data_IF_942852806261
#
_entry.id   IF_942852806261
#
_cell.length_a   1.000
_cell.length_b   1.000
_cell.length_c   1.000
_cell.angle_alpha   90.00
_cell.angle_beta   90.00
_cell.angle_gamma   90.00
#
_symmetry.space_group_name_H-M   'P 1'
#
loop_
_entity.id
_entity.type
_entity.pdbx_description
1 polymer ?
#
# COMPACT_ATOMS: atom_id res chain seq x y z
N UNK A 1 -59.81 34.36 36.89
CA UNK A 1 -59.09 34.67 35.50
C UNK A 1 -57.96 35.17 35.23
N UNK A 2 -56.76 34.57 34.73
CA UNK A 2 -55.62 34.88 34.42
C UNK A 2 -54.70 34.03 34.40
N UNK A 3 -54.05 33.72 32.64
CA UNK A 3 -52.64 33.39 32.70
C UNK A 3 -52.22 32.47 33.50
N UNK A 4 -51.67 31.27 32.32
CA UNK A 4 -50.62 30.65 32.24
C UNK A 4 -50.40 29.23 31.62
N UNK A 5 -49.55 29.20 30.20
CA UNK A 5 -49.34 28.24 29.55
C UNK A 5 -50.22 28.55 28.11
N UNK A 6 -48.83 29.59 27.59
CA UNK A 6 -48.99 29.61 26.01
C UNK A 6 -47.13 29.56 25.48
N UNK A 7 -46.24 29.14 26.16
CA UNK A 7 -44.82 29.12 25.85
C UNK A 7 -44.24 27.65 25.54
N UNK A 8 -45.24 26.77 25.69
CA UNK A 8 -44.22 25.46 25.36
C UNK A 8 -44.86 25.00 24.25
N UNK A 9 -45.56 25.30 23.30
CA UNK A 9 -45.60 24.66 21.66
C UNK A 9 -44.71 25.10 20.45
N UNK A 10 -44.30 26.51 20.84
CA UNK A 10 -43.51 27.34 19.67
C UNK A 10 -42.12 26.60 20.05
N UNK A 11 -41.76 26.17 21.19
CA UNK A 11 -40.10 25.84 21.56
C UNK A 11 -39.94 24.44 20.11
N UNK A 12 -40.88 23.94 20.72
CA UNK A 12 -40.79 22.16 19.85
C UNK A 12 -40.92 22.50 18.48
N UNK A 13 -41.19 23.42 17.72
CA UNK A 13 -42.10 23.63 16.58
C UNK A 13 -40.87 23.94 15.56
N UNK A 14 -40.01 25.12 16.93
CA UNK A 14 -38.37 25.69 15.66
C UNK A 14 -37.36 24.19 16.16
N UNK A 15 -37.34 23.63 17.39
CA UNK A 15 -36.59 22.31 17.56
C UNK A 15 -36.81 21.50 16.11
N UNK A 16 -38.23 20.86 15.96
CA UNK A 16 -38.44 20.58 14.79
C UNK A 16 -37.97 20.96 13.57
N UNK A 17 -38.19 22.36 13.25
CA UNK A 17 -37.70 22.63 12.18
C UNK A 17 -36.07 22.72 12.06
N UNK A 18 -35.37 23.00 13.09
CA UNK A 18 -33.79 22.45 12.94
C UNK A 18 -33.21 21.47 13.15
N UNK A 19 -34.43 20.32 13.34
CA UNK A 19 -33.91 18.78 13.15
C UNK A 19 -34.45 18.04 11.84
N UNK A 20 -34.91 19.07 11.21
CA UNK A 20 -35.59 18.97 9.53
C UNK A 20 -34.65 20.27 8.66
N UNK A 21 -34.25 20.71 8.91
CA UNK A 21 -33.22 21.48 8.07
C UNK A 21 -31.53 21.28 8.26
N UNK A 22 -31.79 19.95 9.06
CA UNK A 22 -30.03 19.58 9.15
C UNK A 22 -30.62 18.07 8.59
N UNK A 23 -31.45 18.27 7.25
CA UNK A 23 -30.56 17.50 6.16
C UNK A 23 -30.69 18.39 4.82
N UNK A 24 -29.68 18.86 5.27
CA UNK A 24 -28.94 19.36 3.96
C UNK A 24 -27.39 18.29 3.89
N UNK A 25 -27.37 17.01 3.04
CA UNK A 25 -26.42 16.64 2.81
C UNK A 25 -24.97 17.17 2.97
N UNK A 26 -24.39 17.42 3.93
CA UNK A 26 -22.84 17.31 4.50
C UNK A 26 -22.35 16.00 3.55
N UNK A 27 -21.73 16.31 2.43
CA UNK A 27 -21.29 15.03 1.82
C UNK A 27 -20.24 14.82 2.60
N UNK A 28 -19.97 13.83 3.21
CA UNK A 28 -18.67 13.47 4.50
C UNK A 28 -17.58 12.75 3.25
N UNK A 29 -16.70 13.50 3.87
CA UNK A 29 -15.15 14.04 2.98
C UNK A 29 -14.74 12.27 3.24
N UNK A 30 -15.02 11.44 4.22
CA UNK A 30 -14.70 10.41 4.22
C UNK A 30 -15.54 8.95 5.11
N UNK A 31 -15.29 7.86 4.73
CA UNK A 31 -16.11 6.91 5.59
C UNK A 31 -15.06 6.51 6.74
N UNK A 32 -15.90 6.34 7.65
CA UNK A 32 -14.82 6.46 8.66
C UNK A 32 -15.52 4.53 8.81
N UNK A 33 -14.86 3.74 9.42
CA UNK A 33 -15.74 1.90 10.38
C UNK A 33 -15.79 2.54 12.08
N UNK A 34 -17.07 2.25 12.22
CA UNK A 34 -17.08 1.52 13.69
C UNK A 34 -16.29 0.39 13.61
N UNK A 35 -15.19 0.29 14.76
CA UNK A 35 -14.35 -0.46 15.08
C UNK A 35 -14.63 -1.20 16.28
N UNK A 36 -15.16 -1.06 16.71
CA UNK A 36 -15.97 -1.45 18.12
C UNK A 36 -15.99 -3.20 17.95
N UNK A 37 -15.76 -3.84 18.53
CA UNK A 37 -15.98 -5.29 18.53
C UNK A 37 -15.30 -6.42 17.59
N UNK A 38 -14.33 -5.34 16.74
CA UNK A 38 -13.04 -6.04 16.75
C UNK A 38 -12.54 -6.97 16.64
N UNK A 39 -11.92 -7.92 16.51
CA UNK A 39 -11.34 -8.91 17.35
C UNK A 39 -9.94 -8.53 17.25
N UNK A 40 -9.35 -7.68 15.88
CA UNK A 40 -8.01 -7.47 16.16
C UNK A 40 -7.34 -6.30 16.83
N UNK A 41 -8.52 -5.85 17.49
CA UNK A 41 -8.05 -4.49 18.57
C UNK A 41 -8.26 -4.68 20.03
N UNK A 42 -7.37 -5.18 20.96
CA UNK A 42 -7.16 -5.60 22.08
C UNK A 42 -7.49 -4.08 22.48
N UNK A 43 -8.96 -4.32 23.93
CA UNK A 43 -9.18 -2.96 24.75
C UNK A 43 -7.98 -2.92 25.33
N UNK A 44 -7.81 -1.21 25.44
CA UNK A 44 -6.74 -0.44 26.87
C UNK A 44 -5.14 -1.09 26.27
N UNK A 45 -4.32 -1.75 24.97
CA UNK A 45 -2.94 -1.91 24.57
C UNK A 45 -2.86 -0.57 24.63
N UNK A 46 -1.43 0.07 25.08
CA UNK A 46 -0.62 1.22 25.19
C UNK A 46 0.01 0.84 23.85
N UNK A 47 -0.36 -0.66 23.58
CA UNK A 47 0.61 -0.96 21.76
C UNK A 47 0.10 -0.54 21.11
N UNK A 48 0.41 -1.34 20.12
CA UNK A 48 0.12 -1.06 18.56
C UNK A 48 -1.34 -0.51 18.22
N UNK A 49 -2.00 -0.73 18.66
CA UNK A 49 -3.59 -0.61 18.08
C UNK A 49 -4.25 0.38 18.75
N UNK A 50 -3.33 1.20 19.49
CA UNK A 50 -3.76 2.18 20.49
C UNK A 50 -4.38 3.81 19.09
N UNK A 51 -3.82 3.53 18.02
CA UNK A 51 -3.84 4.95 17.48
C UNK A 51 -4.64 4.65 15.69
N UNK A 52 -5.32 5.02 15.10
CA UNK A 52 -6.47 4.65 13.94
C UNK A 52 -5.33 5.31 12.67
N UNK A 53 -5.00 6.41 12.58
CA UNK A 53 -4.02 7.01 12.03
C UNK A 53 -2.85 8.31 12.74
N UNK A 54 -2.10 8.84 12.09
CA UNK A 54 -1.27 9.26 12.67
C UNK A 54 -1.73 10.77 12.01
N UNK A 55 -2.44 11.13 11.24
CA UNK A 55 -3.21 12.16 10.12
C UNK A 55 -4.17 12.68 11.46
N UNK A 56 -4.84 11.79 11.95
CA UNK A 56 -6.30 12.19 12.50
C UNK A 56 -6.18 12.64 14.22
N UNK A 57 -5.01 11.96 14.36
CA UNK A 57 -4.68 12.51 15.82
C UNK A 57 -3.71 13.87 15.98
N UNK A 58 -2.85 13.91 15.10
CA UNK A 58 -2.43 15.40 14.79
C UNK A 58 -3.54 16.51 14.46
N UNK A 59 -5.00 15.78 13.98
CA UNK A 59 -5.34 17.09 13.26
C UNK A 59 -6.44 17.49 14.35
N UNK A 60 -6.61 16.38 15.69
CA UNK A 60 -7.76 16.65 16.52
C UNK A 60 -7.30 17.37 17.56
N UNK A 61 -5.62 16.73 18.08
CA UNK A 61 -4.83 17.37 18.88
C UNK A 61 -4.17 18.79 18.78
N UNK A 62 -3.60 19.02 17.52
CA UNK A 62 -2.84 20.19 17.52
C UNK A 62 -4.04 21.67 16.98
N UNK A 63 -3.72 22.40 17.83
CA UNK A 63 -4.48 24.19 17.31
C UNK A 63 -3.95 24.23 15.09
N UNK A 64 -5.12 24.75 15.14
CA UNK A 64 -5.43 25.03 12.85
C UNK A 64 -3.76 25.00 12.79
N UNK A 65 -3.69 26.60 13.28
CA UNK A 65 -2.10 27.19 12.25
C UNK A 65 -0.96 26.23 12.82
N UNK A 66 -1.23 25.34 13.49
CA UNK A 66 -0.06 24.57 14.03
C UNK A 66 -0.35 23.10 13.37
N UNK A 67 -1.01 22.57 13.01
CA UNK A 67 -1.78 21.26 12.47
C UNK A 67 -1.33 21.95 11.24
N UNK A 68 -1.62 22.53 10.35
CA UNK A 68 -1.10 23.33 9.27
C UNK A 68 0.60 23.66 8.87
N UNK A 69 1.15 23.97 9.88
CA UNK A 69 2.49 23.53 9.46
C UNK A 69 3.21 22.20 9.62
N UNK A 70 2.62 21.57 10.46
CA UNK A 70 2.96 20.42 10.85
C UNK A 70 2.59 19.36 9.71
N UNK A 71 1.39 19.20 9.07
CA UNK A 71 0.46 19.08 7.58
C UNK A 71 1.86 19.27 6.65
N UNK A 72 2.38 20.07 6.57
CA UNK A 72 3.36 20.89 5.67
C UNK A 72 4.28 20.31 5.35
N UNK A 73 4.81 19.97 6.89
CA UNK A 73 6.21 19.69 6.78
C UNK A 73 6.43 17.92 6.63
N UNK A 74 5.06 17.23 7.63
CA UNK A 74 5.08 15.79 7.26
C UNK A 74 4.62 15.05 5.87
N UNK A 75 3.44 16.16 5.25
CA UNK A 75 2.83 15.69 3.78
C UNK A 75 2.93 15.98 3.02
N UNK A 76 3.67 17.48 2.89
CA UNK A 76 3.75 18.28 1.92
C UNK A 76 3.28 19.15 1.05
N UNK A 77 2.78 19.55 0.04
CA UNK A 77 1.85 20.01 -0.48
C UNK A 77 0.22 19.92 -0.60
N UNK A 78 -0.56 20.58 -0.35
CA UNK A 78 -2.14 20.58 -0.42
C UNK A 78 -2.28 19.87 -1.08
N UNK A 79 -3.47 18.96 -0.85
CA UNK A 79 -4.55 17.89 -1.52
C UNK A 79 -5.73 18.29 -0.74
N UNK A 80 -6.76 18.00 -1.46
CA UNK A 80 -8.24 18.35 -1.30
C UNK A 80 -9.26 17.14 -1.42
N UNK A 81 -10.01 16.70 -0.39
CA UNK A 81 -10.81 15.56 0.14
C UNK A 81 -12.00 15.64 -1.42
N UNK A 82 -11.96 14.37 -2.16
CA UNK A 82 -13.05 13.95 -3.11
C UNK A 82 -14.48 13.60 -2.36
N UNK A 83 -15.48 13.75 -2.89
CA UNK A 83 -17.20 13.87 -2.62
C UNK A 83 -16.93 12.23 -2.76
N UNK A 84 -17.56 11.94 -1.91
CA UNK A 84 -17.90 9.75 -1.88
C UNK A 84 -19.17 9.88 -2.44
N UNK A 85 -19.41 9.42 -3.28
CA UNK A 85 -20.73 8.99 -3.12
C UNK A 85 -22.07 8.47 -2.51
N UNK A 86 -23.13 8.39 -1.88
CA UNK A 86 -23.82 7.85 -0.97
C UNK A 86 -23.63 6.17 -1.82
N UNK A 87 -23.87 6.03 -2.24
CA UNK A 87 -24.09 4.15 -2.99
C UNK A 87 -22.83 3.89 -2.33
N UNK A 88 -21.47 4.33 -2.42
CA UNK A 88 -20.20 4.04 -1.81
C UNK A 88 -19.91 4.30 -0.22
N UNK A 89 -21.04 5.17 0.51
CA UNK A 89 -20.75 4.88 1.75
C UNK A 89 -21.39 4.35 2.19
N UNK A 90 -22.97 3.69 1.58
CA UNK A 90 -24.03 2.45 2.20
C UNK A 90 -22.97 1.26 2.08
N UNK A 91 -22.70 1.10 0.89
CA UNK A 91 -21.44 -0.05 1.25
C UNK A 91 -20.69 -0.36 1.59
N UNK A 92 -19.56 0.60 2.06
CA UNK A 92 -18.75 0.64 3.07
C UNK A 92 -19.31 0.50 4.07
N UNK A 93 -20.32 1.14 4.69
CA UNK A 93 -20.49 1.05 5.91
C UNK A 93 -21.17 -0.86 5.95
N UNK A 94 -22.28 -0.96 5.42
CA UNK A 94 -22.36 -2.36 5.39
C UNK A 94 -21.38 -3.43 5.13
N UNK A 95 -20.48 -2.89 4.73
CA UNK A 95 -19.35 -4.07 4.21
C UNK A 95 -18.16 -3.70 5.23
N UNK A 96 -18.66 -3.03 5.89
CA UNK A 96 -17.24 -2.40 7.02
C UNK A 96 -15.87 -2.28 6.72
N UNK A 97 -16.00 -1.39 5.98
CA UNK A 97 -14.44 -1.09 5.08
C UNK A 97 -13.99 0.74 5.23
N UNK A 98 -13.31 1.22 5.40
CA UNK A 98 -13.08 2.58 5.32
C UNK A 98 -13.36 3.32 3.77
N UNK A 99 -13.62 4.63 3.50
CA UNK A 99 -13.43 4.70 2.34
C UNK A 99 -12.80 6.38 2.66
N UNK A 100 -11.45 6.67 1.91
CA UNK A 100 -10.57 8.07 2.13
C UNK A 100 -10.37 8.30 0.53
N UNK A 101 -10.77 9.62 -0.05
CA UNK A 101 -10.82 9.55 -1.01
C UNK A 101 -10.00 11.39 -1.56
N UNK A 102 -8.90 11.63 -2.21
CA UNK A 102 -7.92 13.00 -1.94
C UNK A 102 -7.74 13.00 -3.59
N UNK A 103 -7.74 14.37 -3.98
CA UNK A 103 -7.45 15.02 -5.19
C UNK A 103 -5.79 15.73 -4.80
N UNK A 104 -4.85 15.03 -5.68
CA UNK A 104 -3.57 15.65 -5.81
C UNK A 104 -3.01 16.65 -6.94
N UNK A 105 -4.09 17.30 -7.42
CA UNK A 105 -4.13 17.32 -9.18
C UNK A 105 -3.71 18.91 -8.86
N UNK A 106 -3.42 19.61 -8.06
CA UNK A 106 -4.00 20.84 -7.42
C UNK A 106 -2.67 21.90 -7.94
N UNK A 107 -1.55 21.43 -7.97
CA UNK A 107 -0.06 21.73 -7.81
C UNK A 107 0.41 21.27 -9.16
N UNK A 108 -0.58 21.19 -10.10
CA UNK A 108 0.17 20.57 -11.83
C UNK A 108 0.15 21.91 -12.40
N UNK A 109 0.60 21.87 -12.32
CA UNK A 109 0.99 23.52 -14.10
C UNK A 109 0.53 23.08 -15.13
N UNK A 110 -0.60 23.87 -15.54
CA UNK A 110 -1.43 23.36 -16.76
C UNK A 110 -0.38 23.35 -18.14
N UNK A 111 -0.28 22.61 -18.81
CA UNK A 111 0.69 22.81 -20.21
C UNK A 111 0.27 23.22 -21.15
N UNK A 112 0.37 23.89 -21.85
CA UNK A 112 0.34 24.64 -23.52
C UNK A 112 0.08 23.15 -23.91
N UNK A 113 1.16 22.60 -24.30
CA UNK A 113 1.25 21.45 -25.54
C UNK A 113 0.78 20.41 -25.23
N UNK A 114 0.04 20.15 -23.95
CA UNK A 114 -0.19 18.55 -23.52
C UNK A 114 -1.45 18.71 -22.55
N UNK A 115 -2.59 17.78 -22.73
CA UNK A 115 -3.53 18.03 -22.02
C UNK A 115 -3.81 17.45 -20.41
N UNK A 116 -4.27 17.54 -19.40
CA UNK A 116 -3.96 16.76 -18.17
C UNK A 116 -3.72 15.28 -18.21
N UNK A 117 -3.62 14.66 -17.62
CA UNK A 117 -3.20 13.19 -17.92
C UNK A 117 -3.86 12.77 -16.45
N UNK A 118 -5.33 13.03 -16.06
CA UNK A 118 -6.02 12.51 -14.95
C UNK A 118 -6.50 11.29 -14.41
N UNK A 119 -5.72 10.52 -13.73
CA UNK A 119 -5.92 9.07 -13.21
C UNK A 119 -6.34 9.20 -11.99
N UNK A 120 -7.25 8.04 -11.57
CA UNK A 120 -7.61 7.70 -10.08
C UNK A 120 -7.54 6.45 -10.03
N UNK A 121 -6.16 6.39 -9.17
CA UNK A 121 -5.87 5.29 -8.26
C UNK A 121 -6.42 4.92 -6.70
N UNK A 122 -6.89 3.29 -6.75
CA UNK A 122 -7.80 2.93 -6.03
C UNK A 122 -6.41 1.54 -4.92
N UNK A 123 -6.27 2.13 -3.86
CA UNK A 123 -5.38 0.76 -2.96
C UNK A 123 -6.20 0.31 -2.40
N UNK A 124 -6.52 -1.06 -2.10
CA UNK A 124 -7.20 -1.72 -1.06
C UNK A 124 -6.04 -2.32 0.00
N UNK A 125 -6.44 -2.18 1.03
CA UNK A 125 -6.32 -2.80 2.35
C UNK A 125 -6.93 -3.66 3.22
N UNK A 126 -6.96 -4.84 3.39
CA UNK A 126 -7.59 -5.87 4.28
C UNK A 126 -7.18 -6.88 5.26
N UNK A 127 -8.23 -7.33 5.76
CA UNK A 127 -7.69 -8.65 6.76
C UNK A 127 -8.34 -9.83 5.93
N UNK A 128 -8.06 -10.99 6.78
CA UNK A 128 -8.17 -12.21 5.68
C UNK A 128 -9.84 -12.62 5.96
N UNK A 129 -10.29 -13.29 5.07
CA UNK A 129 -11.62 -13.35 5.11
C UNK A 129 -12.30 -13.94 5.90
N UNK A 130 -11.22 -15.43 6.69
CA UNK A 130 -12.13 -16.52 7.32
C UNK A 130 -10.65 -16.78 8.50
N UNK A 131 -10.97 -17.49 9.17
CA UNK A 131 -10.07 -18.17 10.24
C UNK A 131 -8.90 -19.56 8.84
N UNK A 132 -7.03 -18.80 9.74
CA UNK A 132 -6.98 -19.44 9.23
C UNK A 132 -7.06 -21.13 9.18
N UNK A 133 -7.78 -21.76 9.93
CA UNK A 133 -8.18 -23.05 10.51
C UNK A 133 -9.15 -23.56 9.39
N UNK A 134 -9.70 -22.44 8.77
CA UNK A 134 -10.79 -23.26 7.64
C UNK A 134 -10.15 -23.79 6.49
N UNK A 135 -10.79 -24.40 5.59
CA UNK A 135 -10.68 -25.50 4.40
C UNK A 135 -10.16 -23.95 3.42
N UNK A 136 -8.65 -24.11 2.45
CA UNK A 136 -8.26 -23.40 1.73
C UNK A 136 -9.22 -22.82 1.26
N UNK A 137 -10.18 -23.79 0.19
CA UNK A 137 -11.25 -23.03 -0.60
C UNK A 137 -12.00 -21.71 0.03
N UNK A 138 -12.50 -22.08 1.30
CA UNK A 138 -13.19 -21.35 2.49
C UNK A 138 -12.72 -19.91 2.60
N UNK A 139 -11.55 -19.78 2.75
CA UNK A 139 -11.11 -19.03 2.97
C UNK A 139 -10.51 -17.90 1.85
N UNK A 140 -10.39 -18.78 0.95
CA UNK A 140 -10.11 -17.88 -0.45
C UNK A 140 -11.78 -17.16 -1.10
N UNK A 141 -12.45 -17.90 -1.14
CA UNK A 141 -13.92 -17.36 -0.63
C UNK A 141 -14.68 -16.35 -0.52
N UNK A 142 -14.26 -16.42 0.58
CA UNK A 142 -14.32 -15.41 1.62
C UNK A 142 -13.44 -14.18 1.75
N UNK A 143 -12.60 -14.28 0.77
CA UNK A 143 -11.68 -13.04 0.20
C UNK A 143 -12.09 -12.38 -0.93
N UNK A 144 -12.66 -13.19 -1.67
CA UNK A 144 -12.72 -12.89 -3.02
C UNK A 144 -13.63 -11.80 -2.98
N UNK A 145 -14.78 -12.59 -2.17
CA UNK A 145 -16.07 -11.69 -1.65
C UNK A 145 -16.38 -10.10 -1.33
N UNK A 146 -14.68 -9.74 -0.54
CA UNK A 146 -14.39 -8.73 0.27
C UNK A 146 -14.04 -8.13 -0.74
N UNK A 147 -13.12 -8.35 -1.57
CA UNK A 147 -12.15 -7.77 -2.72
C UNK A 147 -13.57 -7.10 -3.35
N UNK A 148 -14.35 -8.41 -4.19
CA UNK A 148 -15.44 -7.41 -5.23
C UNK A 148 -15.67 -6.16 -4.28
N UNK A 149 -16.72 -6.41 -3.35
CA UNK A 149 -17.37 -5.15 -2.89
C UNK A 149 -16.48 -3.57 -2.54
N UNK A 150 -15.29 -3.94 -2.43
CA UNK A 150 -14.20 -2.45 -2.61
C UNK A 150 -14.04 -2.28 -3.47
N UNK A 151 -13.81 -2.97 -5.05
CA UNK A 151 -13.60 -3.23 -6.41
C UNK A 151 -14.71 -2.92 -6.99
N UNK A 152 -16.00 -2.85 -6.14
CA UNK A 152 -17.57 -2.03 -6.75
C UNK A 152 -17.76 -0.57 -6.41
N UNK A 153 -17.45 -0.79 -4.91
CA UNK A 153 -17.02 0.68 -4.19
C UNK A 153 -15.62 1.87 -5.29
N UNK A 154 -14.80 1.11 -5.42
CA UNK A 154 -13.78 1.56 -6.14
C UNK A 154 -14.46 2.13 -7.99
N UNK A 155 -15.45 1.32 -8.23
CA UNK A 155 -15.56 1.46 -9.66
C UNK A 155 -16.28 2.81 -9.43
N UNK A 156 -17.37 2.78 -8.31
CA UNK A 156 -17.99 3.88 -8.21
C UNK A 156 -17.90 5.10 -8.29
N UNK A 157 -16.42 4.88 -7.58
CA UNK A 157 -15.41 6.36 -7.22
C UNK A 157 -14.69 7.07 -9.01
N UNK A 158 -15.07 6.17 -9.54
CA UNK A 158 -14.26 6.14 -10.98
C UNK A 158 -12.92 5.90 -11.06
N UNK A 159 -12.61 4.85 -10.02
CA UNK A 159 -10.99 4.27 -10.31
C UNK A 159 -10.95 3.79 -11.21
N UNK A 160 -9.26 4.42 -11.87
CA UNK A 160 -8.49 3.22 -13.45
C UNK A 160 -8.01 2.49 -12.69
N UNK A 161 -7.10 2.44 -12.07
CA UNK A 161 -6.08 1.58 -11.52
C UNK A 161 -6.21 1.25 -10.24
N UNK A 162 -6.70 -0.22 -10.05
CA UNK A 162 -6.60 -0.54 -8.75
C UNK A 162 -5.47 -1.65 -8.31
N UNK A 163 -4.64 -1.26 -6.88
CA UNK A 163 -3.66 -2.14 -6.26
C UNK A 163 -4.00 -2.69 -5.06
N UNK A 164 -3.99 -4.14 -5.15
CA UNK A 164 -4.57 -5.02 -3.99
C UNK A 164 -2.86 -5.44 -3.42
N UNK A 165 -3.38 -5.30 -1.88
CA UNK A 165 -1.87 -5.90 -1.14
C UNK A 165 -1.19 -7.13 -1.38
N UNK A 166 -0.26 -7.51 -0.80
CA UNK A 166 0.69 -8.32 -1.36
C UNK A 166 0.13 -9.65 -0.53
N UNK A 167 0.15 -10.74 -1.09
CA UNK A 167 -0.06 -12.20 -1.12
C UNK A 167 -1.76 -12.30 -0.95
N UNK A 168 -2.57 -10.87 -1.27
CA UNK A 168 -4.38 -10.90 -1.40
C UNK A 168 -5.12 -12.40 -1.06
N UNK A 169 -4.75 -13.33 -1.48
CA UNK A 169 -5.77 -14.29 -1.47
C UNK A 169 -5.40 -15.48 -0.09
N UNK A 170 -4.57 -15.04 0.23
CA UNK A 170 -4.04 -16.37 1.42
C UNK A 170 -3.36 -15.24 2.90
N UNK A 171 -3.80 -15.99 3.98
CA UNK A 171 -2.91 -15.65 5.54
C UNK A 171 -1.49 -15.31 4.76
N UNK A 172 -0.90 -14.44 5.42
CA UNK A 172 0.45 -14.34 5.24
C UNK A 172 1.70 -15.61 6.12
N UNK A 173 1.20 -16.89 5.81
CA UNK A 173 1.54 -17.95 6.60
C UNK A 173 2.97 -18.40 6.66
N UNK A 174 4.00 -17.67 5.98
CA UNK A 174 5.14 -17.70 6.23
C UNK A 174 6.05 -17.58 7.27
N UNK A 175 5.36 -16.98 8.41
CA UNK A 175 6.14 -17.63 9.29
C UNK A 175 6.23 -19.03 10.11
N UNK A 176 4.89 -19.80 9.62
CA UNK A 176 4.65 -21.17 9.80
C UNK A 176 6.26 -21.97 9.67
N UNK A 177 6.32 -21.43 8.46
CA UNK A 177 7.39 -22.60 7.84
C UNK A 177 7.08 -23.85 7.14
N UNK A 178 5.75 -23.83 7.46
CA UNK A 178 4.99 -25.46 7.00
C UNK A 178 4.50 -25.20 5.43
N UNK A 179 4.48 -26.50 4.57
CA UNK A 179 4.20 -26.32 3.34
C UNK A 179 2.81 -26.73 2.84
N UNK A 180 2.53 -27.39 4.19
CA UNK A 180 0.59 -27.77 4.06
C UNK A 180 0.19 -27.05 5.03
N UNK A 181 -1.79 -26.74 4.84
CA UNK A 181 -2.02 -26.86 3.32
C UNK A 181 -1.56 -25.15 2.22
N UNK A 182 -0.77 -24.41 3.02
CA UNK A 182 -0.31 -23.32 2.45
C UNK A 182 0.08 -23.09 1.32
N UNK A 183 0.63 -24.49 1.02
CA UNK A 183 1.27 -24.24 -1.07
C UNK A 183 -0.03 -24.45 -2.09
N UNK A 184 -1.35 -24.62 -1.48
CA UNK A 184 -2.18 -24.86 -2.24
C UNK A 184 -2.91 -23.88 -2.46
N UNK A 185 -2.64 -22.72 -1.99
CA UNK A 185 -2.99 -21.27 -2.13
C UNK A 185 -2.48 -20.76 -3.47
N UNK A 186 -1.36 -21.66 -3.62
CA UNK A 186 -0.64 -21.24 -4.95
C UNK A 186 -0.92 -21.45 -6.42
N UNK A 187 -0.96 -20.79 -7.35
CA UNK A 187 -1.95 -20.67 -8.48
C UNK A 187 -1.75 -20.58 -9.21
N UNK A 188 -1.72 -20.88 -11.14
CA UNK A 188 -1.10 -20.06 -12.28
C UNK A 188 -1.63 -18.73 -12.18
N UNK A 189 -0.16 -17.74 -12.85
CA UNK A 189 -0.67 -16.56 -12.91
C UNK A 189 -1.72 -16.20 -13.89
N UNK A 190 -1.35 -16.68 -14.82
CA UNK A 190 -2.44 -16.10 -15.94
C UNK A 190 -4.12 -16.89 -15.76
N UNK A 191 -3.29 -18.25 -15.58
CA UNK A 191 -4.99 -19.19 -15.74
C UNK A 191 -5.58 -19.41 -14.47
N UNK A 192 -5.26 -19.02 -13.37
CA UNK A 192 -5.29 -19.09 -11.71
C UNK A 192 -6.71 -18.19 -11.50
N UNK A 193 -7.41 -18.83 -10.30
CA UNK A 193 -8.68 -18.71 -9.75
C UNK A 193 -8.89 -17.13 -9.83
N UNK A 194 -7.59 -16.43 -8.78
CA UNK A 194 -7.88 -14.86 -8.85
C UNK A 194 -7.48 -13.93 -9.95
N UNK A 195 -6.79 -14.35 -10.86
CA UNK A 195 -6.76 -13.52 -12.02
C UNK A 195 -8.06 -13.56 -13.09
N UNK A 196 -8.53 -15.22 -13.05
CA UNK A 196 -9.85 -15.64 -13.97
C UNK A 196 -10.70 -14.51 -13.20
N UNK A 197 -11.34 -14.51 -11.49
CA UNK A 197 -12.31 -13.53 -10.98
C UNK A 197 -12.12 -11.93 -11.51
N UNK A 198 -10.86 -11.86 -11.05
CA UNK A 198 -10.42 -10.11 -11.52
C UNK A 198 -10.28 -10.13 -12.61
N UNK A 199 -10.39 -10.58 -13.70
CA UNK A 199 -10.57 -10.68 -15.21
C UNK A 199 -11.83 -9.78 -15.43
N UNK A 200 -12.74 -10.42 -14.53
CA UNK A 200 -14.11 -9.97 -14.91
C UNK A 200 -14.25 -8.95 -14.71
N UNK A 201 -14.12 -8.12 -13.59
CA UNK A 201 -14.03 -7.53 -12.58
C UNK A 201 -13.31 -5.88 -13.47
N UNK A 202 -12.14 -6.14 -13.82
CA UNK A 202 -11.70 -5.37 -14.89
C UNK A 202 -12.01 -4.92 -15.87
N UNK A 203 -12.98 -5.79 -16.76
CA UNK A 203 -13.52 -5.85 -18.05
C UNK A 203 -14.78 -4.90 -17.73
N UNK A 204 -15.47 -5.63 -16.49
CA UNK A 204 -16.89 -4.73 -15.90
C UNK A 204 -16.98 -3.23 -15.97
N UNK A 205 -15.40 -3.00 -15.42
CA UNK A 205 -15.72 -1.62 -14.70
C UNK A 205 -14.59 -0.98 -15.83
N UNK A 206 -13.85 -1.30 -16.98
CA UNK A 206 -12.96 -0.59 -17.35
C UNK A 206 -11.69 -0.19 -16.57
N UNK A 207 -11.33 -1.47 -15.87
CA UNK A 207 -10.45 -0.92 -14.73
C UNK A 207 -8.76 -1.88 -15.05
N UNK A 208 -8.22 -1.50 -14.89
CA UNK A 208 -6.49 -2.11 -14.67
C UNK A 208 -6.59 -2.89 -13.32
N UNK A 209 -6.62 -3.54 -12.69
CA UNK A 209 -5.81 -3.97 -11.37
C UNK A 209 -4.65 -5.29 -11.04
N UNK A 210 -3.74 -4.69 -10.72
CA UNK A 210 -2.50 -5.30 -10.01
C UNK A 210 -2.95 -6.43 -8.60
N UNK A 211 -2.61 -7.64 -9.30
CA UNK A 211 -3.24 -8.47 -8.36
C UNK A 211 -1.75 -9.75 -7.68
N UNK A 212 -1.30 -9.11 -6.68
CA UNK A 212 -0.10 -10.17 -6.26
C UNK A 212 -0.59 -10.99 -5.16
N UNK A 213 -0.12 -12.33 -5.84
CA UNK A 213 -0.84 -13.84 -5.39
C UNK A 213 0.79 -14.42 -5.46
N UNK A 214 0.26 -15.73 -4.53
CA UNK A 214 1.23 -16.78 -4.82
C UNK A 214 1.65 -18.01 -6.03
N UNK A 215 2.26 -17.53 -6.89
CA UNK A 215 2.60 -18.26 -7.91
C UNK A 215 2.97 -19.51 -7.79
N UNK A 216 2.70 -20.30 -8.78
CA UNK A 216 2.55 -22.13 -9.01
C UNK A 216 3.11 -21.53 -10.48
N UNK A 217 4.34 -21.72 -10.96
CA UNK A 217 4.54 -22.28 -12.28
C UNK A 217 4.67 -23.58 -13.08
N UNK A 218 3.61 -24.26 -13.59
CA UNK A 218 3.73 -25.29 -13.67
C UNK A 218 4.75 -25.22 -15.31
N UNK A 219 4.83 -24.35 -15.63
CA UNK A 219 5.95 -24.78 -17.10
C UNK A 219 7.16 -25.17 -16.41
N UNK A 220 8.04 -24.64 -15.29
CA UNK A 220 9.12 -24.81 -14.83
C UNK A 220 8.75 -25.56 -13.64
N UNK A 221 8.38 -26.51 -13.55
CA UNK A 221 8.31 -28.15 -12.03
C UNK A 221 7.78 -27.52 -11.32
N UNK A 222 6.66 -26.22 -11.25
CA UNK A 222 5.87 -26.29 -10.14
C UNK A 222 6.34 -25.35 -9.27
N UNK A 223 7.58 -24.81 -9.96
CA UNK A 223 8.19 -24.16 -8.54
C UNK A 223 7.54 -22.76 -8.09
N UNK A 224 7.49 -21.80 -7.19
CA UNK A 224 6.37 -20.89 -6.39
C UNK A 224 7.59 -20.10 -6.86
N UNK A 225 6.42 -18.94 -6.76
CA UNK A 225 7.14 -17.11 -6.87
C UNK A 225 6.02 -16.35 -5.63
N UNK A 226 6.48 -15.01 -5.67
CA UNK A 226 6.12 -14.16 -4.93
C UNK A 226 5.81 -13.49 -6.28
N UNK A 227 4.36 -13.28 -6.82
CA UNK A 227 4.06 -12.17 -8.13
C UNK A 227 3.10 -11.67 -7.63
N UNK A 228 3.12 -10.56 -9.08
CA UNK A 228 2.09 -9.38 -9.33
C UNK A 228 1.85 -9.59 -10.15
N UNK A 229 0.33 -9.63 -11.30
CA UNK A 229 -0.30 -10.15 -12.19
C UNK A 229 -0.90 -8.57 -12.61
N UNK A 230 -0.50 -8.39 -14.05
CA UNK A 230 -1.08 -6.99 -14.11
C UNK A 230 -2.37 -7.59 -15.17
N UNK A 231 -3.10 -7.04 -14.65
CA UNK A 231 -4.63 -7.25 -15.46
C UNK A 231 -5.34 -6.14 -16.48
N UNK A 232 -5.30 -5.99 -17.29
CA UNK A 232 -5.79 -5.03 -18.19
C UNK A 232 -7.40 -4.94 -18.43
N UNK A 233 -7.93 -3.49 -18.69
CA UNK A 233 -9.02 -2.64 -18.13
C UNK A 233 -9.91 -3.61 -19.14
N UNK A 234 -9.81 -4.68 -20.38
CA UNK A 234 -10.62 -4.93 -21.29
C UNK A 234 -10.36 -6.91 -20.76
N UNK A 235 -9.52 -7.24 -19.88
CA UNK A 235 -9.85 -8.28 -19.02
C UNK A 235 -8.80 -9.07 -19.47
N UNK A 236 -8.01 -8.64 -19.77
CA UNK A 236 -6.75 -9.25 -20.33
C UNK A 236 -5.48 -9.37 -19.46
N UNK A 237 -5.13 -10.45 -19.58
CA UNK A 237 -3.44 -10.68 -18.86
C UNK A 237 -2.58 -9.76 -19.93
N UNK A 238 -1.99 -8.75 -19.42
CA UNK A 238 -0.96 -7.89 -19.65
C UNK A 238 0.43 -9.06 -19.30
N UNK A 239 0.89 -9.34 -18.54
CA UNK A 239 2.12 -9.83 -17.74
C UNK A 239 2.07 -9.70 -15.94
N UNK A 240 3.47 -10.12 -15.83
CA UNK A 240 3.89 -10.34 -14.55
C UNK A 240 4.65 -10.26 -13.99
N UNK A 241 5.10 -9.79 -12.73
CA UNK A 241 6.56 -9.74 -12.47
C UNK A 241 6.48 -10.61 -10.71
N UNK A 242 7.74 -10.42 -10.72
CA UNK A 242 8.01 -11.52 -9.41
C UNK A 242 9.19 -11.09 -8.49
N UNK A 243 8.74 -10.84 -7.17
CA UNK A 243 9.33 -10.61 -5.98
C UNK A 243 10.87 -10.27 -6.15
N UNK A 244 11.92 -9.54 -6.53
CA UNK A 244 12.98 -9.44 -7.28
C UNK A 244 13.57 -9.68 -5.55
N UNK A 245 13.52 -8.78 -4.50
CA UNK A 245 14.37 -9.44 -2.66
C UNK A 245 13.43 -9.84 -1.93
N UNK A 246 14.18 -10.80 -1.73
CA UNK A 246 13.34 -12.16 -0.44
C UNK A 246 14.30 -11.81 0.84
N UNK A 247 12.69 -11.35 1.57
CA UNK A 247 13.41 -11.26 3.49
C UNK A 247 13.90 -12.54 3.54
N UNK A 248 14.86 -12.61 4.52
CA UNK A 248 15.31 -13.66 5.95
C UNK A 248 14.80 -13.48 7.25
N UNK A 249 13.81 -12.61 7.41
CA UNK A 249 13.95 -11.90 8.59
C UNK A 249 13.18 -11.80 9.43
N UNK A 250 13.54 -12.79 10.55
CA UNK A 250 12.02 -12.82 11.68
C UNK A 250 11.03 -13.85 10.74
N UNK A 251 9.99 -13.52 11.78
CA UNK A 251 9.02 -13.76 11.16
C UNK A 251 8.62 -14.27 9.27
N UNK A 252 9.63 -13.41 8.52
CA UNK A 252 9.31 -12.81 7.06
C UNK A 252 10.20 -14.07 6.60
N UNK A 253 9.87 -15.57 7.02
CA UNK A 253 10.78 -16.71 6.41
C UNK A 253 10.17 -16.75 5.04
N UNK A 254 10.30 -16.04 4.24
CA UNK A 254 9.48 -16.19 2.44
C UNK A 254 10.59 -17.23 1.19
N UNK A 255 12.14 -16.56 2.03
CA UNK A 255 12.92 -17.81 1.35
C UNK A 255 12.69 -19.33 1.55
N UNK A 256 12.24 -19.70 2.04
CA UNK A 256 11.74 -20.90 2.32
C UNK A 256 10.92 -21.69 1.26
N UNK A 257 10.00 -20.56 1.04
CA UNK A 257 8.89 -20.66 0.25
C UNK A 257 8.65 -20.65 -1.64
N UNK A 258 10.15 -19.50 -1.55
CA UNK A 258 9.80 -19.02 -3.04
C UNK A 258 11.89 -18.22 -2.90
N UNK A 259 11.83 -18.30 -4.85
CA UNK A 259 12.70 -17.60 -5.18
C UNK A 259 13.30 -16.06 -5.43
N UNK A 260 14.58 -15.71 -5.67
CA UNK A 260 14.56 -14.38 -6.17
C UNK A 260 13.63 -14.16 -7.74
N UNK A 261 13.27 -13.01 -7.96
CA UNK A 261 12.92 -12.78 -8.67
C UNK A 261 13.49 -13.41 -10.65
N UNK A 262 13.40 -13.34 -11.51
CA UNK A 262 14.35 -13.58 -12.65
C UNK A 262 13.43 -12.59 -14.13
N UNK A 263 12.44 -11.74 -13.43
CA UNK A 263 11.92 -10.96 -14.68
C UNK A 263 12.36 -9.35 -14.76
N UNK A 264 13.13 -9.42 -13.73
CA UNK A 264 14.12 -7.85 -13.94
C UNK A 264 13.04 -6.97 -13.35
N UNK A 265 12.82 -5.79 -13.94
CA UNK A 265 11.75 -4.78 -13.65
C UNK A 265 11.07 -4.21 -14.90
N UNK A 266 10.43 -5.48 -15.08
CA UNK A 266 8.66 -5.01 -16.28
C UNK A 266 7.98 -3.70 -15.84
N UNK A 267 8.11 -2.46 -16.53
CA UNK A 267 6.59 -1.17 -16.54
C UNK A 267 5.87 -1.85 -17.68
N UNK A 268 4.50 -1.82 -16.97
CA UNK A 268 3.54 -2.37 -17.66
C UNK A 268 2.51 -0.82 -18.22
N UNK A 269 2.79 -0.57 -19.80
CA UNK A 269 1.63 0.20 -20.15
C UNK A 269 0.43 0.30 -20.59
N UNK A 270 -0.18 0.80 -19.84
CA UNK A 270 -1.79 0.77 -20.21
C UNK A 270 -2.48 2.24 -20.82
N UNK A 271 -3.47 2.46 -21.02
CA UNK A 271 -4.31 3.16 -21.24
C UNK A 271 -4.20 4.07 -20.06
N UNK A 272 -3.87 4.07 -18.83
CA UNK A 272 -3.80 5.18 -17.69
C UNK A 272 -2.74 5.14 -17.31
N UNK A 273 -1.71 4.93 -17.89
CA UNK A 273 -0.05 5.12 -17.59
C UNK A 273 0.83 3.61 -17.51
N UNK A 274 2.11 4.31 -17.64
CA UNK A 274 3.23 3.35 -17.06
C UNK A 274 3.43 2.99 -15.71
N UNK A 275 2.88 1.68 -15.51
CA UNK A 275 2.81 1.06 -14.09
C UNK A 275 4.00 -0.17 -13.69
N UNK A 276 4.82 0.34 -12.93
CA UNK A 276 5.58 -0.48 -11.97
C UNK A 276 5.49 -1.05 -10.71
N UNK A 277 5.89 -2.44 -10.51
CA UNK A 277 5.07 -2.86 -9.26
C UNK A 277 6.62 -3.83 -8.25
N UNK A 278 6.60 -2.48 -7.29
CA UNK A 278 7.61 -3.13 -6.36
C UNK A 278 7.58 -4.02 -5.53
N UNK A 279 7.23 -4.92 -5.18
CA UNK A 279 6.54 -6.17 -4.24
C UNK A 279 7.46 -5.88 -2.53
N UNK A 280 6.76 -5.69 -1.60
CA UNK A 280 7.15 -5.66 -0.07
C UNK A 280 8.05 -5.40 0.12
N UNK A 281 9.45 -6.40 0.55
CA UNK A 281 10.64 -6.18 0.68
C UNK A 281 11.52 -5.45 0.08
N UNK A 282 11.08 -5.30 -1.20
CA UNK A 282 12.08 -4.67 -2.40
C UNK A 282 11.91 -3.11 -2.05
N UNK A 283 10.94 -2.62 -1.12
CA UNK A 283 11.07 -1.77 -0.60
C UNK A 283 11.89 -1.07 -0.22
N UNK A 284 12.59 -1.58 0.77
CA UNK A 284 14.08 -0.93 1.30
C UNK A 284 15.21 -1.27 0.19
N UNK A 285 15.35 -1.28 -1.00
CA UNK A 285 15.96 -1.73 -2.45
C UNK A 285 16.23 -0.30 -2.79
N UNK A 286 16.74 1.00 -2.51
CA UNK A 286 16.67 1.89 -3.69
C UNK A 286 16.61 1.63 -5.31
N UNK A 287 17.58 0.99 -5.35
CA UNK A 287 18.29 0.25 -6.63
C UNK A 287 16.66 -0.89 -7.38
N UNK A 288 16.32 -1.01 -6.48
CA UNK A 288 14.94 -1.83 -6.96
C UNK A 288 13.90 -0.41 -7.17
N UNK A 289 13.68 0.47 -7.01
CA UNK A 289 12.85 1.58 -7.00
C UNK A 289 13.48 1.83 -8.38
N UNK A 290 14.35 2.42 -8.31
CA UNK A 290 15.34 3.22 -9.48
C UNK A 290 15.34 2.32 -10.61
N UNK A 291 15.13 1.19 -10.49
CA UNK A 291 15.22 0.47 -11.96
C UNK A 291 13.77 0.33 -12.27
N UNK A 292 12.67 0.70 -11.75
CA UNK A 292 11.48 0.86 -12.21
C UNK A 292 11.75 2.39 -12.88
N UNK A 293 11.84 3.17 -12.74
CA UNK A 293 12.39 4.96 -12.56
C UNK A 293 12.69 4.73 -14.25
N UNK A 294 14.35 4.19 -13.97
CA UNK A 294 14.88 3.91 -15.60
C UNK A 294 14.09 3.40 -16.87
N UNK A 295 13.12 2.11 -16.32
CA UNK A 295 12.37 1.85 -17.28
C UNK A 295 10.95 2.67 -17.33
N UNK A 296 10.94 3.64 -16.90
CA UNK A 296 10.12 4.85 -17.88
C UNK A 296 8.94 4.65 -16.77
N UNK A 297 8.61 3.75 -15.49
CA UNK A 297 7.41 4.29 -14.50
C UNK A 297 7.24 5.63 -14.23
N UNK A 298 5.58 5.37 -14.40
CA UNK A 298 4.63 6.80 -13.93
C UNK A 298 4.31 6.45 -12.72
N UNK A 299 4.06 5.73 -12.03
CA UNK A 299 3.44 5.19 -10.96
C UNK A 299 4.01 3.86 -10.70
N UNK A 300 4.20 3.50 -9.29
CA UNK A 300 4.53 2.50 -8.75
C UNK A 300 4.16 1.82 -7.54
N UNK A 301 3.63 0.70 -7.94
CA UNK A 301 2.65 -0.05 -6.76
C UNK A 301 3.77 -0.92 -6.07
N UNK A 302 3.47 -0.72 -4.17
CA UNK A 302 3.98 -1.23 -3.53
C UNK A 302 3.35 -2.10 -2.85
N UNK A 303 2.75 -3.44 -3.35
CA UNK A 303 2.01 -3.98 -2.57
C UNK A 303 2.79 -4.96 -1.10
N UNK A 304 2.66 -4.92 0.34
CA UNK A 304 3.42 -5.18 1.49
C UNK A 304 2.27 -6.32 2.00
N UNK A 305 2.86 -6.88 3.14
CA UNK A 305 2.86 -7.18 4.39
C UNK A 305 3.52 -6.99 5.11
N UNK A 306 3.62 -6.14 6.13
CA UNK A 306 4.81 -6.03 7.25
C UNK A 306 3.77 -5.40 8.70
N UNK A 307 4.76 -6.31 9.73
CA UNK A 307 4.37 -5.68 11.42
C UNK A 307 4.79 -4.97 11.65
N UNK A 308 4.65 -4.16 12.67
CA UNK A 308 4.97 -3.12 13.04
C UNK A 308 6.49 -3.55 13.83
N UNK A 309 6.79 -2.78 15.44
CA UNK A 309 7.73 -2.87 15.93
C UNK A 309 9.05 -1.74 14.86
N UNK A 310 10.05 -2.09 14.68
CA UNK A 310 11.02 -1.65 13.56
C UNK A 310 10.82 -1.15 12.13
N UNK A 311 9.54 -1.69 11.46
CA UNK A 311 9.12 -1.60 10.08
C UNK A 311 8.58 -0.42 10.07
N UNK A 312 7.09 -0.10 11.30
CA UNK A 312 6.21 0.76 10.77
C UNK A 312 7.03 1.74 10.91
N UNK A 313 8.01 2.78 11.49
CA UNK A 313 8.57 3.93 11.33
C UNK A 313 9.47 4.46 10.01
N UNK A 314 9.92 3.13 9.31
CA UNK A 314 10.37 2.72 7.62
C UNK A 314 9.32 3.21 6.90
N UNK A 315 7.68 2.80 6.89
CA UNK A 315 6.84 2.84 5.97
C UNK A 315 6.72 3.90 5.52
N UNK A 316 6.61 5.51 6.70
CA UNK A 316 6.35 6.63 5.52
C UNK A 316 7.29 7.26 4.75
N UNK A 317 8.87 6.70 5.05
CA UNK A 317 10.06 7.18 4.03
C UNK A 317 10.08 6.23 2.95
N UNK A 318 10.31 4.92 3.23
CA UNK A 318 11.12 4.33 1.39
C UNK A 318 10.28 4.25 0.47
N UNK A 319 8.47 4.47 0.29
CA UNK A 319 8.00 4.86 -0.65
C UNK A 319 7.99 6.23 -1.37
N UNK A 320 8.00 7.00 -0.32
CA UNK A 320 7.67 8.82 0.00
C UNK A 320 9.07 8.86 -0.87
N UNK A 321 10.58 8.29 -0.50
CA UNK A 321 11.48 8.97 -0.31
C UNK A 321 12.04 8.52 -2.35
N UNK A 322 11.20 7.08 -2.98
CA UNK A 322 11.05 6.71 -3.96
C UNK A 322 10.02 7.47 -4.84
N UNK A 323 9.38 8.02 -4.52
CA UNK A 323 8.55 8.83 -5.49
C UNK A 323 9.51 10.35 -5.75
N UNK A 324 9.74 10.54 -4.59
CA UNK A 324 10.42 12.01 -4.70
C UNK A 324 12.07 11.52 -5.78
N UNK A 325 12.92 10.61 -5.65
CA UNK A 325 14.27 10.20 -6.18
C UNK A 325 14.14 10.04 -7.31
N UNK A 326 12.98 9.31 -7.89
CA UNK A 326 12.93 8.87 -9.18
C UNK A 326 11.64 9.41 -10.12
N UNK A 327 10.63 10.59 -9.44
CA UNK A 327 10.04 11.54 -9.77
C UNK A 327 8.87 10.81 -10.60
N UNK A 328 8.39 10.12 -9.82
CA UNK A 328 6.91 9.08 -10.15
C UNK A 328 5.66 9.47 -9.14
N UNK A 329 4.66 8.79 -9.21
CA UNK A 329 3.86 8.46 -8.05
C UNK A 329 4.02 6.85 -7.64
N UNK A 330 4.19 7.01 -6.26
CA UNK A 330 4.27 5.37 -5.10
C UNK A 330 2.86 5.27 -4.27
N UNK A 331 2.48 4.36 -4.76
CA UNK A 331 1.07 3.27 -3.88
C UNK A 331 1.63 2.51 -3.30
N UNK A 332 1.70 3.24 -1.92
CA UNK A 332 2.42 2.14 -1.17
C UNK A 332 1.12 1.30 -0.26
N UNK A 333 0.73 0.08 -0.27
CA UNK A 333 -0.21 -0.44 0.47
C UNK A 333 -0.03 -1.80 1.03
N UNK A 334 -0.55 -1.72 2.32
CA UNK A 334 -0.28 -3.04 3.60
C UNK A 334 -1.44 -3.50 3.88
N UNK A 335 -1.01 -4.85 4.40
CA UNK A 335 -2.19 -5.73 4.97
C UNK A 335 -2.81 -5.00 6.43
N UNK A 336 -3.86 -5.34 6.92
CA UNK A 336 -4.27 -4.99 8.11
C UNK A 336 -4.51 -6.09 9.04
N UNK A 337 -4.54 -6.19 10.50
CA UNK A 337 -5.20 -6.75 11.03
C UNK A 337 -4.19 -7.99 12.03
N UNK A 338 -4.45 -9.11 12.79
CA UNK A 338 -3.57 -10.02 13.48
C UNK A 338 -4.04 -11.13 13.02
N UNK A 339 -3.45 -11.91 12.42
CA UNK A 339 -3.63 -13.23 11.63
C UNK A 339 -2.68 -14.62 12.94
N UNK A 340 -3.49 -15.38 13.10
CA UNK A 340 -3.55 -16.79 14.04
C UNK A 340 -3.10 -17.71 13.68
N UNK A 341 -2.57 -18.32 13.66
CA UNK A 341 -2.28 -20.07 13.14
C UNK A 341 -2.75 -21.52 14.04
N UNK A 342 -2.82 -22.48 13.60
CA UNK A 342 -2.87 -23.72 14.04
C UNK A 342 -1.85 -23.72 15.20
N UNK A 343 -0.72 -24.26 14.51
CA UNK A 343 0.53 -24.34 15.25
C UNK A 343 1.06 -23.58 15.60
N UNK A 344 1.97 -23.78 16.93
CA UNK A 344 3.08 -22.87 17.10
C UNK A 344 3.88 -22.41 16.30
N UNK A 345 4.60 -21.31 16.39
CA UNK A 345 6.07 -21.05 15.62
C UNK A 345 7.11 -20.12 16.23
N UNK A 346 8.15 -19.95 15.77
CA UNK A 346 9.03 -19.10 16.68
C UNK A 346 9.18 -17.98 15.75
N UNK A 347 10.07 -16.87 16.09
CA UNK A 347 10.20 -15.46 15.65
C UNK A 347 12.17 -15.59 15.76
N UNK A 348 12.41 -16.52 15.72
CA UNK A 348 14.02 -16.55 16.03
C UNK A 348 14.60 -15.23 16.68
N UNK A 349 13.92 -14.47 17.84
CA UNK A 349 14.05 -13.89 18.60
C UNK A 349 14.94 -13.99 20.30
N UNK A 350 14.70 -15.16 20.40
CA UNK A 350 14.83 -16.16 21.84
C UNK A 350 13.57 -15.66 22.61
N UNK A 351 12.37 -15.33 22.06
CA UNK A 351 10.80 -15.71 23.10
C UNK A 351 10.73 -16.95 22.97
N UNK A 352 9.46 -17.12 23.45
CA UNK A 352 8.56 -18.78 23.47
C UNK A 352 7.87 -18.93 22.33
N UNK A 353 7.56 -19.95 21.85
CA UNK A 353 6.70 -20.06 21.04
C UNK A 353 5.44 -19.67 20.70
N UNK A 354 4.52 -19.07 19.62
CA UNK A 354 3.55 -18.61 19.40
C UNK A 354 2.67 -18.75 18.44
N UNK A 355 1.38 -18.21 18.17
CA UNK A 355 0.68 -18.39 17.23
C UNK A 355 0.00 -17.41 16.32
N UNK A 356 0.60 -16.23 17.15
CA UNK A 356 0.48 -14.92 16.34
C UNK A 356 1.15 -14.16 15.57
N UNK A 357 0.86 -13.83 14.39
CA UNK A 357 2.23 -13.32 13.57
C UNK A 357 2.32 -11.92 13.82
N UNK A 358 1.65 -11.37 14.47
CA UNK A 358 1.52 -10.01 14.85
C UNK A 358 0.44 -9.09 14.36
N UNK A 359 0.45 -7.72 14.75
CA UNK A 359 -0.13 -6.70 13.86
C UNK A 359 0.10 -6.02 12.78
N UNK A 360 -0.31 -6.32 11.52
CA UNK A 360 -0.37 -6.01 9.83
C UNK A 360 -1.04 -4.48 10.06
N UNK A 361 0.10 -3.42 10.05
CA UNK A 361 -0.34 -2.21 10.45
C UNK A 361 -1.43 -1.11 9.51
N UNK A 362 -1.73 -1.64 8.37
CA UNK A 362 -2.53 -0.96 7.50
C UNK A 362 -1.47 0.28 6.56
N UNK A 363 -1.76 1.56 7.14
CA UNK A 363 -1.39 3.09 6.71
C UNK A 363 -1.34 3.20 4.98
N UNK A 364 -2.28 2.43 4.38
CA UNK A 364 -1.64 2.58 2.71
C UNK A 364 -1.92 3.94 2.49
N UNK A 365 -1.28 4.10 1.65
CA UNK A 365 -0.96 5.86 1.19
C UNK A 365 -0.93 6.04 -0.21
N UNK A 366 -0.23 7.13 -0.52
CA UNK A 366 -0.25 7.54 -2.24
C UNK A 366 0.94 9.19 -2.11
N UNK A 367 2.22 8.32 -2.37
CA UNK A 367 3.20 9.70 -2.86
C UNK A 367 3.32 10.22 -4.16
N UNK A 368 3.41 11.50 -3.76
CA UNK A 368 3.91 12.54 -5.24
C UNK A 368 5.17 12.98 -5.39
N UNK A 369 5.64 12.55 -6.80
CA UNK A 369 6.71 13.51 -7.29
C UNK A 369 7.22 14.39 -6.40
N UNK A 370 6.67 15.55 -5.91
CA UNK A 370 7.05 16.31 -5.59
C UNK A 370 7.29 16.45 -3.86
N UNK A 371 7.40 15.81 -3.22
CA UNK A 371 7.37 15.36 -2.14
C UNK A 371 5.89 15.09 -1.30
N UNK A 372 4.80 15.59 -1.76
CA UNK A 372 3.32 15.59 -1.48
C UNK A 372 3.10 14.29 -1.11
N UNK A 373 1.75 13.91 -0.13
CA UNK A 373 1.39 12.21 0.15
C UNK A 373 0.40 12.57 0.71
N UNK A 374 -0.84 11.90 0.65
CA UNK A 374 -1.83 11.66 0.78
C UNK A 374 -1.75 11.17 2.62
N UNK A 375 -2.97 11.61 3.47
CA UNK A 375 -2.90 11.07 4.73
C UNK A 375 -2.88 9.14 4.26
N UNK A 376 -2.60 8.54 5.30
CA UNK A 376 -2.52 6.99 5.61
C UNK A 376 -4.42 6.59 5.96
N UNK A 377 -4.69 6.02 4.93
CA UNK A 377 -5.64 4.41 5.58
C UNK A 377 -5.56 4.39 7.11
N UNK A 378 -6.54 3.76 7.75
CA UNK A 378 -6.66 3.00 9.54
C UNK A 378 -5.55 2.37 9.19
N UNK A 379 -5.21 1.87 10.64
CA UNK A 379 -4.37 1.17 10.96
C UNK A 379 -5.14 -0.44 11.34
N UNK A 380 -6.20 0.05 11.52
CA UNK A 380 -7.04 -1.04 12.75
C UNK A 380 -8.16 -2.16 11.97
N UNK A 381 -8.05 -1.86 10.49
CA UNK A 381 -9.12 -2.11 9.56
C UNK A 381 -8.93 -2.01 8.19
N UNK A 382 -10.31 -2.39 7.27
CA UNK A 382 -10.41 -2.95 5.97
C UNK A 382 -10.30 -1.31 5.01
N UNK A 383 -9.53 -1.01 4.00
CA UNK A 383 -10.02 -0.01 3.19
C UNK A 383 -9.91 0.10 2.19
N UNK A 384 -10.64 1.51 1.64
CA UNK A 384 -10.36 1.71 0.07
C UNK A 384 -9.73 3.29 0.38
N UNK A 385 -8.23 3.39 -0.59
CA UNK A 385 -7.87 4.74 -0.75
C UNK A 385 -8.11 5.18 -2.10
N UNK A 386 -9.04 6.26 -2.27
CA UNK A 386 -9.20 6.85 -4.09
C UNK A 386 -8.05 8.01 -4.16
N UNK A 387 -6.98 8.16 -4.45
CA UNK A 387 -6.00 8.79 -5.57
C UNK A 387 -6.30 9.58 -6.65
N UNK A 388 -6.57 10.40 -6.75
CA UNK A 388 -6.80 11.56 -8.11
C UNK A 388 -5.44 11.94 -8.31
N UNK A 389 -4.75 12.20 -9.75
CA UNK A 389 -3.14 12.40 -9.89
C UNK A 389 -3.33 12.94 -11.22
N UNK A 390 -2.55 13.49 -11.44
CA UNK A 390 -2.02 14.18 -12.78
C UNK A 390 -0.55 13.87 -13.03
N UNK A 391 -0.16 12.76 -14.02
CA UNK A 391 0.71 11.82 -14.79
C UNK A 391 1.52 13.21 -15.44
N UNK A 392 1.08 14.18 -15.95
CA UNK A 392 1.74 15.64 -16.08
C UNK A 392 2.86 15.88 -14.56
N UNK A 393 2.99 15.31 -13.57
CA UNK A 393 3.59 16.04 -12.65
C UNK A 393 4.55 15.61 -12.54
N UNK A 394 4.97 14.43 -13.07
CA UNK A 394 6.33 13.37 -13.10
C UNK A 394 7.13 14.10 -13.63
N UNK A 395 7.16 14.57 -15.04
CA UNK A 395 7.22 15.36 -16.45
C UNK A 395 7.92 17.06 -15.49
N UNK A 396 7.15 17.75 -14.61
CA UNK A 396 7.50 18.74 -14.24
C UNK A 396 8.41 18.81 -13.24
N UNK A 397 8.40 17.80 -12.78
CA UNK A 397 9.14 17.51 -11.43
C UNK A 397 10.51 17.50 -11.50
N UNK A 398 10.53 16.48 -12.99
CA UNK A 398 11.83 15.86 -13.46
C UNK A 398 12.24 17.50 -14.65
N UNK A 399 11.76 18.26 -14.90
CA UNK A 399 12.45 19.47 -15.43
C UNK A 399 13.19 20.48 -14.52
N UNK A 400 11.90 20.46 -13.33
CA UNK A 400 12.51 21.47 -12.30
C UNK A 400 13.86 21.08 -11.36
N UNK A 401 13.57 19.62 -10.97
CA UNK A 401 15.20 19.22 -10.51
C UNK A 401 16.11 18.67 -10.85
N UNK A 402 15.59 17.97 -12.34
CA UNK A 402 16.90 18.08 -12.87
C UNK A 402 16.57 16.17 -12.28
N UNK A 403 16.93 15.65 -11.64
CA UNK A 403 17.30 14.55 -10.43
C UNK A 403 18.08 13.06 -11.92
N UNK A 404 17.26 12.94 -12.84
CA UNK A 404 17.67 11.90 -13.81
C UNK A 404 19.02 12.72 -14.65
N UNK A 405 18.95 13.84 -15.19
CA UNK A 405 20.18 14.71 -15.68
C UNK A 405 21.49 14.40 -14.92
N UNK A 406 21.10 14.71 -13.54
CA UNK A 406 22.43 14.63 -12.60
C UNK A 406 22.55 13.38 -12.05
N UNK A 407 21.96 12.12 -12.26
CA UNK A 407 22.05 11.39 -11.72
C UNK A 407 23.55 10.39 -12.01
N UNK A 408 24.38 10.60 -13.01
CA UNK A 408 25.61 10.04 -13.76
C UNK A 408 25.63 8.44 -13.46
N UNK A 409 24.62 8.26 -13.93
CA UNK A 409 24.38 6.71 -14.29
C UNK A 409 25.52 5.78 -14.30
N UNK A 410 26.26 6.21 -15.15
CA UNK A 410 27.48 5.33 -15.81
C UNK A 410 28.55 5.62 -14.83
N UNK A 411 29.12 6.63 -13.97
CA UNK A 411 30.06 6.77 -13.05
C UNK A 411 29.33 5.17 -11.76
N UNK A 412 28.08 5.34 -11.87
CA UNK A 412 27.75 4.13 -10.57
C UNK A 412 27.38 2.67 -11.33
N UNK A 413 26.92 2.77 -12.46
CA UNK A 413 27.23 1.29 -13.03
C UNK A 413 28.57 0.82 -12.85
N UNK A 414 29.45 1.89 -13.44
CA UNK A 414 31.20 1.37 -13.32
C UNK A 414 31.38 1.20 -11.89
N UNK A 415 31.18 1.87 -10.54
CA UNK A 415 31.46 1.58 -9.40
C UNK A 415 30.67 0.39 -8.89
N UNK A 416 29.48 0.34 -9.34
CA UNK A 416 28.27 -1.39 -9.00
C UNK A 416 29.22 -2.48 -9.04
N UNK A 417 30.02 -2.28 -10.96
CA UNK A 417 30.62 -3.54 -11.42
C UNK A 417 31.75 -3.75 -10.60
N UNK A 418 32.33 -2.60 -10.14
CA UNK A 418 33.72 -2.92 -9.65
C UNK A 418 33.28 -3.36 -8.46
N UNK A 419 32.48 -2.67 -7.88
CA UNK A 419 32.20 -3.53 -6.28
C UNK A 419 31.78 -5.05 -6.23
N UNK A 420 31.11 -5.84 -7.31
CA UNK A 420 31.03 -7.42 -7.31
C UNK A 420 32.21 -7.75 -7.59
N UNK A 421 33.12 -7.20 -8.03
CA UNK A 421 34.52 -8.31 -8.32
C UNK A 421 35.18 -8.71 -6.52
N UNK A 422 35.38 -9.90 -7.11
CA UNK A 422 36.27 -10.88 -5.60
C UNK A 422 37.44 -9.96 -5.34
N UNK A 423 37.90 -8.88 -6.20
CA UNK A 423 39.38 -8.23 -5.82
C UNK A 423 39.23 -7.20 -5.84
N UNK A 424 37.70 -6.25 -5.26
CA UNK A 424 37.44 -5.00 -4.98
C UNK A 424 37.94 -4.68 -3.95
N UNK A 425 38.88 -3.34 -4.06
CA UNK A 425 39.16 -2.98 -2.59
C UNK A 425 38.62 -1.45 -2.47
N UNK A 426 37.76 -1.65 -0.92
CA UNK A 426 37.80 -0.32 -0.70
C UNK A 426 38.15 0.68 -0.95
N UNK A 427 37.48 2.43 -1.79
CA UNK A 427 38.21 2.82 -1.63
C UNK A 427 38.56 4.09 -0.39
N UNK A 428 39.08 3.43 0.63
CA UNK A 428 39.50 4.17 1.57
C UNK A 428 40.93 5.18 1.91
N UNK A 429 40.48 5.90 2.12
CA UNK A 429 41.91 7.13 2.60
C UNK A 429 41.91 6.78 3.89
N UNK A 430 43.28 6.29 4.21
CA UNK A 430 43.88 6.13 5.42
C UNK A 430 44.60 7.70 6.24
N UNK A 431 44.43 7.87 7.49
CA UNK A 431 45.70 8.89 8.08
C UNK A 431 46.71 7.80 8.18
N UNK A 432 48.17 8.57 7.65
CA UNK A 432 49.61 7.55 7.75
C UNK A 432 49.55 7.49 9.30
N UNK A 433 49.02 8.56 9.79
CA UNK A 433 49.59 8.28 11.53
C UNK A 433 48.96 7.32 12.04
N UNK A 434 47.57 6.59 12.14
CA UNK A 434 47.07 5.19 11.97
C UNK A 434 47.73 4.01 11.97
N UNK A 435 49.25 4.09 11.01
CA UNK A 435 50.22 3.28 10.95
C UNK A 435 50.17 2.33 12.43
N UNK A 436 49.89 1.61 13.03
CA UNK A 436 50.72 1.17 14.47
C UNK A 436 49.50 1.05 15.33
N UNK A 437 48.19 1.42 15.22
CA UNK A 437 46.76 1.06 16.31
C UNK A 437 46.13 -0.20 16.10
N UNK A 438 45.82 -0.72 14.59
CA UNK A 438 45.47 -1.26 14.04
C UNK A 438 45.53 -2.04 12.84
N UNK A 439 46.82 -3.19 12.94
CA UNK A 439 47.44 -4.16 12.23
C UNK A 439 46.77 -5.40 12.51
N UNK A 440 45.39 -5.78 12.31
CA UNK A 440 44.82 -7.19 12.39
C UNK A 440 46.14 -7.63 11.56
N UNK A 441 46.67 -9.07 12.56
CA UNK A 441 47.62 -10.11 11.87
C UNK A 441 46.30 -10.71 10.70
N UNK A 442 47.11 -11.21 9.58
CA UNK A 442 46.26 -11.92 9.09
C UNK A 442 46.08 -13.44 9.64
N UNK A 443 44.55 -13.83 9.76
CA UNK A 443 44.58 -14.91 10.05
C UNK A 443 44.39 -16.12 8.97
N UNK A 444 45.54 -16.54 9.17
CA UNK A 444 45.93 -18.19 8.00
C UNK A 444 44.72 -18.80 8.44
#
# INVERSE_FOLDING_TARGET
MSKHNLWSGVVLATAAAMMILMIHTSLAEEVMIDLEGNPHIKPNDQGMTSLSTVYDALKTHLPEQTFAQVRRILYGNEWKSLSIPEQVRSSAVKNKFEVRAYSMIHNVAKEQSRPPRIVRLGLIQNAIGANTTEPVDVQYKAIEEKIERMIDAAALMGVNVVGLQEAWTMPFAFCTREKQPWMEFAEEAETGRSTLFLRKLAKKYNMVIVSPILERDSEHNDVIWNTAVVIGNRGNYIGKVRKNHIPRVGDFNEATYYLEGNLGHPVFETQFGRIGINICYGRHIPLNWQSYGLNGAEIVFNPSATVGGLSEPMWPIEGRNAAIANSYFVASINRVGTEYFPNEFTSADGKPAHKDFGHFYGSSYVSAPDASRSPELTRLGDGLLVAEIDLNLNRQVKDKWMFQSTSRYEMYAKELNDFIKPTFKRQIVRDPSLNGAFEEEPTE
#
